data_IF_617487391068
#
_entry.id   IF_617487391068
#
_cell.length_a   1.000
_cell.length_b   1.000
_cell.length_c   1.000
_cell.angle_alpha   90.00
_cell.angle_beta   90.00
_cell.angle_gamma   90.00
#
_symmetry.space_group_name_H-M   'P 1'
#
loop_
_entity.id
_entity.type
_entity.pdbx_description
1 polymer ?
#
# COMPACT_ATOMS: atom_id res chain seq x y z
N UNK A 1 35.33 14.01 1.62
CA UNK A 1 35.90 12.66 0.81
C UNK A 1 34.81 11.59 1.45
N UNK A 2 34.97 10.93 3.13
CA UNK A 2 33.98 10.39 4.05
C UNK A 2 32.28 10.72 3.63
N UNK A 3 32.41 11.69 3.73
CA UNK A 3 30.71 12.89 3.83
C UNK A 3 29.93 12.09 2.33
N UNK A 4 30.64 12.21 1.28
CA UNK A 4 30.52 11.76 0.07
C UNK A 4 29.80 10.44 -0.18
N UNK A 5 30.30 9.45 0.85
CA UNK A 5 30.25 8.05 0.55
C UNK A 5 28.87 7.80 1.34
N UNK A 6 28.55 8.61 2.79
CA UNK A 6 27.86 8.67 3.90
C UNK A 6 26.48 9.33 3.14
N UNK A 7 26.55 10.04 2.54
CA UNK A 7 25.57 10.59 1.13
C UNK A 7 24.85 9.79 0.13
N UNK A 8 25.40 8.99 -0.50
CA UNK A 8 25.21 8.10 -1.45
C UNK A 8 24.86 7.03 -0.78
N UNK A 9 25.09 6.15 0.39
CA UNK A 9 24.79 4.93 1.29
C UNK A 9 23.34 5.54 2.09
N UNK A 10 23.18 6.48 2.50
CA UNK A 10 21.72 6.59 3.11
C UNK A 10 20.99 7.30 1.80
N UNK A 11 21.34 7.20 0.54
CA UNK A 11 20.32 8.05 -0.51
C UNK A 11 19.82 6.88 -1.16
N UNK A 12 20.69 6.05 -1.48
CA UNK A 12 20.49 4.60 -2.14
C UNK A 12 19.33 3.83 -1.54
N UNK A 13 19.70 4.02 0.07
CA UNK A 13 18.88 3.37 0.91
C UNK A 13 17.42 4.25 1.49
N UNK A 14 17.24 5.85 1.50
CA UNK A 14 16.40 6.12 1.66
C UNK A 14 15.43 6.62 0.39
N UNK A 15 15.48 5.64 -0.52
CA UNK A 15 14.64 6.55 -1.33
C UNK A 15 13.74 5.17 -2.10
N UNK A 16 13.62 3.95 -1.55
CA UNK A 16 12.67 3.12 -1.87
C UNK A 16 11.32 3.35 -1.52
N UNK A 17 10.61 5.04 -1.35
CA UNK A 17 9.35 5.13 -1.23
C UNK A 17 8.76 3.99 -2.42
N UNK A 18 8.52 3.08 -2.63
CA UNK A 18 7.18 2.64 -3.08
C UNK A 18 6.30 3.27 -2.67
N UNK A 19 4.90 3.80 -3.02
CA UNK A 19 4.25 4.23 -2.25
C UNK A 19 3.43 3.23 -1.74
N UNK A 20 4.43 3.06 -0.36
CA UNK A 20 4.15 1.93 0.30
C UNK A 20 2.76 2.07 1.58
N UNK A 21 1.47 2.19 0.96
CA UNK A 21 0.65 1.94 2.26
C UNK A 21 1.22 0.81 3.21
N UNK A 22 1.33 1.32 4.47
CA UNK A 22 1.81 0.77 6.20
C UNK A 22 2.05 -0.82 5.70
N UNK A 23 2.75 -1.62 6.35
CA UNK A 23 2.46 -2.92 6.53
C UNK A 23 1.05 -3.56 6.61
N UNK A 24 0.13 -2.99 7.45
CA UNK A 24 -1.19 -3.14 7.35
C UNK A 24 -2.42 -2.65 6.96
N UNK A 25 -1.89 -1.96 5.56
CA UNK A 25 -2.89 -1.99 4.58
C UNK A 25 -2.68 -2.35 3.24
N UNK A 26 -3.73 -1.90 2.47
CA UNK A 26 -3.84 -2.39 0.82
C UNK A 26 -3.46 -1.25 0.36
N UNK A 27 -2.92 -1.33 -0.86
CA UNK A 27 -3.08 -0.49 -1.86
C UNK A 27 -3.88 -0.84 -2.54
N UNK A 28 -4.62 0.32 -3.13
CA UNK A 28 -5.52 0.53 -3.90
C UNK A 28 -5.00 0.70 -5.83
N UNK A 29 -5.76 0.53 -6.46
CA UNK A 29 -5.44 0.54 -7.79
C UNK A 29 -4.84 2.17 -8.54
N UNK A 30 -6.34 2.94 -7.47
CA UNK A 30 -5.89 4.45 -7.47
C UNK A 30 -4.65 5.11 -6.86
N UNK A 31 -4.10 4.34 -6.09
CA UNK A 31 -2.92 4.46 -5.49
C UNK A 31 -2.95 4.54 -3.75
N UNK A 32 -4.53 5.23 -3.65
CA UNK A 32 -4.82 5.12 -2.03
C UNK A 32 -4.78 3.85 -1.19
N UNK A 33 -4.67 4.09 0.10
CA UNK A 33 -4.09 3.39 1.19
C UNK A 33 -5.69 2.92 2.10
N UNK A 34 -6.23 1.52 1.95
CA UNK A 34 -6.91 0.97 2.76
C UNK A 34 -6.64 0.18 3.81
N UNK A 35 -7.06 0.55 4.91
CA UNK A 35 -6.56 -0.62 5.76
C UNK A 35 -6.72 -2.38 5.67
N UNK A 36 -6.35 -3.07 5.75
CA UNK A 36 -6.54 -4.38 5.91
C UNK A 36 -6.97 -5.23 5.78
N UNK A 37 -8.03 -4.56 7.03
CA UNK A 37 -9.28 -5.07 7.85
C UNK A 37 -10.42 -4.51 6.62
N UNK A 38 -10.21 -3.78 6.21
CA UNK A 38 -11.35 -3.34 4.69
C UNK A 38 -11.19 -4.08 3.72
N UNK A 39 -10.04 -4.58 3.43
CA UNK A 39 -10.10 -5.79 2.06
C UNK A 39 -10.91 -6.37 2.09
N UNK A 40 -11.83 -6.64 1.35
CA UNK A 40 -12.87 -7.86 1.25
C UNK A 40 -14.08 -7.30 2.70
N UNK A 41 -14.54 -6.42 2.83
CA UNK A 41 -15.44 -5.96 3.89
C UNK A 41 -16.89 -5.91 3.42
N UNK A 42 -17.06 -6.18 1.93
CA UNK A 42 -18.43 -5.52 1.23
C UNK A 42 -18.71 -4.00 1.34
N UNK A 43 -17.24 -3.13 1.82
CA UNK A 43 -17.51 -1.56 1.36
C UNK A 43 -16.77 -0.94 -0.14
N UNK A 44 -16.87 -0.68 -0.73
CA UNK A 44 -16.09 0.55 -1.32
C UNK A 44 -15.15 1.44 -0.58
N UNK A 45 -14.19 0.67 -0.06
CA UNK A 45 -13.21 1.76 0.99
C UNK A 45 -12.30 2.32 0.00
N UNK A 46 -11.51 1.59 -1.10
CA UNK A 46 -10.86 2.31 -2.08
C UNK A 46 -11.31 3.17 -3.15
N UNK A 47 -12.70 3.72 -3.39
CA UNK A 47 -13.30 4.21 -4.18
C UNK A 47 -13.46 3.84 -6.27
N UNK A 48 -12.79 3.05 -6.04
CA UNK A 48 -12.59 2.13 -7.52
C UNK A 48 -12.83 1.15 -7.66
N UNK A 49 -13.24 0.47 -6.22
CA UNK A 49 -13.31 -1.24 -6.10
C UNK A 49 -12.39 -2.47 -5.52
N UNK A 50 -11.27 -1.51 -6.09
CA UNK A 50 -10.03 -2.23 -6.05
C UNK A 50 -9.76 -3.27 -5.04
N UNK A 51 -10.47 -3.00 -3.96
CA UNK A 51 -10.25 -3.71 -2.71
C UNK A 51 -11.43 -4.52 -2.40
N UNK A 52 -12.56 -4.31 -3.68
CA UNK A 52 -13.51 -6.13 -3.79
C UNK A 52 -13.73 -6.41 -5.03
N UNK A 53 -12.48 -7.35 -5.31
CA UNK A 53 -12.79 -7.80 -6.66
C UNK A 53 -13.62 -8.86 -6.42
N UNK A 54 -14.00 -9.82 -7.92
CA UNK A 54 -14.86 -10.65 -8.04
C UNK A 54 -14.30 -12.15 -7.04
N UNK A 55 -13.16 -12.38 -6.91
CA UNK A 55 -12.89 -13.08 -6.24
C UNK A 55 -13.14 -13.15 -4.55
N UNK A 56 -13.62 -12.25 -3.95
CA UNK A 56 -13.96 -11.60 -2.90
C UNK A 56 -15.41 -12.43 -2.82
N UNK A 57 -15.28 -13.89 -2.75
CA UNK A 57 -16.18 -14.72 -2.47
C UNK A 57 -16.84 -14.57 -1.02
N UNK A 58 -17.46 -13.58 -1.12
CA UNK A 58 -18.45 -12.50 0.01
C UNK A 58 -18.38 -13.49 1.13
N UNK A 59 -17.58 -13.24 2.01
CA UNK A 59 -17.52 -13.55 3.66
C UNK A 59 -18.65 -12.45 3.77
N UNK A 60 -20.00 -12.85 3.49
CA UNK A 60 -20.86 -12.73 3.99
C UNK A 60 -21.16 -13.32 5.39
N UNK A 61 -20.94 -12.05 6.67
CA UNK A 61 -21.25 -12.30 7.60
C UNK A 61 -22.28 -11.61 8.46
#
# INVERSE_FOLDING_TARGET
>A
MVTLLVAVLTIVLVTTSTPTCRRSEFPCNNGRCVPLNRYCDAANDCGDSSDEPRFCTRKCH
#
